data_IF_361088486581
#
_entry.id   IF_361088486581
#
_cell.length_a   1.000
_cell.length_b   1.000
_cell.length_c   1.000
_cell.angle_alpha   90.00
_cell.angle_beta   90.00
_cell.angle_gamma   90.00
#
_symmetry.space_group_name_H-M   'P 1'
#
loop_
_entity.id
_entity.type
_entity.pdbx_description
1 polymer ?
#
# COMPACT_ATOMS: atom_id res chain seq x y z
N UNK A 1 -8.68 -10.59 22.77
CA UNK A 1 -7.32 -11.17 23.30
C UNK A 1 -6.37 -10.29 22.42
N UNK A 2 -5.29 -10.57 23.81
CA UNK A 2 -4.44 -9.30 23.79
C UNK A 2 -3.27 -8.98 22.28
N UNK A 3 -3.50 -8.22 21.38
CA UNK A 3 -2.33 -8.10 20.71
C UNK A 3 -1.34 -7.93 21.49
N UNK A 4 -0.32 -9.04 20.99
CA UNK A 4 1.30 -9.39 21.36
C UNK A 4 1.71 -8.24 21.04
N UNK A 5 2.56 -7.18 21.94
CA UNK A 5 3.77 -6.00 21.97
C UNK A 5 5.06 -6.60 21.29
N UNK A 6 4.86 -6.93 19.81
CA UNK A 6 5.91 -7.08 19.42
C UNK A 6 6.84 -5.21 19.74
N UNK A 7 7.82 -5.38 20.82
CA UNK A 7 8.87 -4.85 21.52
C UNK A 7 9.40 -4.08 19.85
N UNK A 8 8.63 -3.27 19.17
CA UNK A 8 9.53 -2.66 17.91
C UNK A 8 10.44 -1.86 18.46
N UNK A 9 11.63 -1.75 18.87
CA UNK A 9 12.13 -0.68 19.21
C UNK A 9 12.01 0.69 18.23
N UNK A 10 11.72 1.57 18.69
CA UNK A 10 11.04 2.97 17.69
C UNK A 10 12.79 2.99 17.16
N UNK A 11 12.84 3.00 16.19
CA UNK A 11 14.22 3.75 15.46
C UNK A 11 13.52 5.03 15.09
N UNK A 12 14.35 6.03 15.69
CA UNK A 12 14.41 7.79 15.87
C UNK A 12 15.00 7.98 14.91
N UNK A 13 15.02 9.12 13.92
CA UNK A 13 15.67 9.52 12.64
C UNK A 13 15.80 11.41 13.00
N UNK A 14 16.73 11.69 13.10
CA UNK A 14 17.05 13.01 12.92
C UNK A 14 17.55 13.77 11.47
N UNK A 15 16.86 14.64 11.28
CA UNK A 15 17.88 15.60 9.50
C UNK A 15 19.24 16.40 10.76
N UNK A 16 20.34 15.97 10.59
CA UNK A 16 21.33 16.36 11.05
C UNK A 16 22.52 16.79 10.02
N UNK A 17 22.82 17.85 10.33
CA UNK A 17 23.58 18.25 9.01
C UNK A 17 25.12 17.83 9.38
N UNK A 18 26.04 17.37 8.55
CA UNK A 18 26.98 16.46 8.99
C UNK A 18 28.34 17.49 9.49
N UNK A 19 28.27 19.03 9.61
CA UNK A 19 29.60 20.03 10.62
C UNK A 19 29.21 19.60 11.96
N UNK A 20 28.17 19.07 12.59
CA UNK A 20 27.94 19.21 13.47
C UNK A 20 28.93 17.85 13.98
N UNK A 21 29.20 16.50 13.43
CA UNK A 21 30.09 16.04 13.68
C UNK A 21 31.46 16.37 14.53
N UNK A 22 32.01 17.27 13.51
CA UNK A 22 33.11 17.98 14.02
C UNK A 22 33.06 18.55 15.31
N UNK A 23 31.71 19.57 15.86
CA UNK A 23 31.33 19.87 17.01
C UNK A 23 31.82 19.14 18.00
N UNK A 24 30.69 17.80 17.62
CA UNK A 24 31.01 17.01 18.90
C UNK A 24 31.81 16.27 19.71
N UNK A 25 33.06 16.09 18.28
CA UNK A 25 33.90 15.27 18.32
C UNK A 25 35.25 16.21 19.10
N UNK A 26 35.24 17.35 18.89
CA UNK A 26 36.56 18.38 19.22
C UNK A 26 37.07 18.46 20.38
N UNK A 27 36.47 17.19 21.46
CA UNK A 27 37.18 18.02 22.56
C UNK A 27 37.22 16.01 22.88
N UNK A 28 37.32 15.08 22.08
CA UNK A 28 36.99 13.87 22.40
C UNK A 28 38.74 13.07 21.82
N UNK A 29 39.50 13.13 22.42
CA UNK A 29 40.84 12.94 22.06
C UNK A 29 41.20 11.59 21.27
N UNK A 30 41.77 10.95 20.43
CA UNK A 30 42.20 9.63 19.32
C UNK A 30 42.85 9.20 20.47
N UNK A 31 42.35 7.70 20.64
CA UNK A 31 42.86 6.55 21.51
C UNK A 31 44.36 6.52 21.62
N UNK A 32 44.82 6.69 20.19
CA UNK A 32 46.14 5.86 19.91
C UNK A 32 47.39 7.22 19.66
N UNK A 33 46.76 8.47 19.05
CA UNK A 33 47.68 9.59 19.20
C UNK A 33 47.75 10.38 20.09
N UNK A 34 46.32 10.28 20.94
CA UNK A 34 46.08 11.38 21.86
C UNK A 34 45.88 13.16 21.26
N UNK A 35 45.58 13.22 20.25
CA UNK A 35 45.31 14.46 19.40
C UNK A 35 43.80 14.57 19.20
N UNK A 36 43.28 16.08 19.12
CA UNK A 36 41.74 16.08 19.16
C UNK A 36 41.55 15.99 17.56
N UNK A 37 41.68 14.89 16.95
CA UNK A 37 41.20 15.12 15.12
C UNK A 37 40.93 13.96 14.98
N UNK A 38 39.51 13.68 15.88
CA UNK A 38 38.45 12.42 15.58
C UNK A 38 37.52 13.38 14.65
N UNK A 39 37.12 12.78 13.64
CA UNK A 39 36.53 13.33 12.47
C UNK A 39 35.28 11.95 12.03
N UNK A 40 34.13 12.50 11.57
CA UNK A 40 33.20 11.02 10.42
C UNK A 40 33.48 11.40 9.44
N UNK A 41 33.86 10.39 8.43
CA UNK A 41 33.58 10.44 6.99
C UNK A 41 32.74 9.45 6.69
N UNK A 42 31.95 10.32 5.68
CA UNK A 42 30.26 9.91 4.54
C UNK A 42 31.28 9.05 3.50
N UNK A 43 30.72 8.04 3.28
CA UNK A 43 31.41 7.08 2.31
C UNK A 43 30.24 6.89 1.54
N UNK A 44 29.54 5.93 0.40
CA UNK A 44 28.87 5.73 -0.45
C UNK A 44 27.67 5.72 0.12
N UNK A 45 26.60 6.19 -0.70
CA UNK A 45 25.05 6.45 0.02
C UNK A 45 24.43 5.51 -1.13
N UNK A 46 23.29 4.97 -0.54
CA UNK A 46 22.40 4.22 -0.54
C UNK A 46 20.98 4.34 -0.69
N UNK A 47 20.38 5.37 -1.59
CA UNK A 47 19.59 6.71 -1.49
C UNK A 47 20.05 7.06 -0.28
N UNK A 48 18.51 7.19 0.93
CA UNK A 48 18.82 7.82 1.76
C UNK A 48 19.92 7.30 3.16
N UNK A 49 20.40 6.20 2.98
CA UNK A 49 21.43 5.62 3.80
C UNK A 49 22.52 6.36 3.42
N UNK A 50 23.64 6.44 4.87
CA UNK A 50 25.26 6.69 4.00
C UNK A 50 26.09 5.70 4.66
N UNK A 51 27.28 5.62 4.39
CA UNK A 51 28.08 4.30 5.67
C UNK A 51 28.60 5.40 6.30
N UNK A 52 28.62 5.88 7.13
CA UNK A 52 29.76 6.87 8.01
C UNK A 52 30.97 5.97 8.71
N UNK A 53 32.22 7.02 9.10
CA UNK A 53 33.05 5.80 9.00
C UNK A 53 33.91 6.85 10.27
N UNK A 54 34.18 6.38 11.21
CA UNK A 54 35.03 7.04 12.43
C UNK A 54 36.21 7.39 12.19
N UNK A 55 37.18 8.17 11.65
CA UNK A 55 38.89 8.08 11.44
C UNK A 55 39.54 9.15 12.47
N UNK A 56 40.64 8.83 13.01
CA UNK A 56 41.21 9.96 13.43
C UNK A 56 42.47 10.50 12.18
N UNK A 57 42.41 11.76 12.17
CA UNK A 57 42.82 12.45 10.73
C UNK A 57 44.24 12.91 11.24
N UNK A 58 45.15 12.73 12.11
CA UNK A 58 46.54 12.79 12.51
C UNK A 58 47.06 11.48 11.82
N UNK A 59 46.40 10.16 12.59
CA UNK A 59 46.79 9.03 12.68
C UNK A 59 46.62 8.01 11.46
N UNK A 60 45.62 8.92 10.83
CA UNK A 60 45.12 7.98 10.01
C UNK A 60 44.27 6.42 9.91
N UNK A 61 43.76 6.75 11.51
CA UNK A 61 43.76 4.95 11.87
C UNK A 61 41.99 5.13 12.30
N UNK A 62 40.99 4.16 11.53
CA UNK A 62 39.67 4.08 11.22
C UNK A 62 39.16 3.20 12.59
N UNK A 63 38.42 3.45 13.09
CA UNK A 63 37.53 3.18 14.58
C UNK A 63 36.62 2.03 14.43
N UNK A 64 35.82 2.18 13.31
CA UNK A 64 34.45 1.50 12.91
C UNK A 64 33.95 2.60 12.06
N UNK A 65 32.58 1.45 11.66
CA UNK A 65 31.58 2.66 10.48
C UNK A 65 30.16 1.77 10.91
N UNK A 66 29.17 2.27 10.32
CA UNK A 66 27.95 2.24 10.61
C UNK A 66 26.82 2.89 9.46
N UNK A 67 26.24 2.09 9.15
CA UNK A 67 24.79 3.16 8.35
C UNK A 67 24.50 3.99 8.61
N UNK A 68 23.72 4.94 8.15
CA UNK A 68 23.03 5.90 9.29
C UNK A 68 20.92 5.20 8.80
N UNK A 69 20.86 3.90 8.23
CA UNK A 69 20.25 3.21 8.77
C UNK A 69 20.17 1.86 8.35
N UNK A 70 18.96 1.22 9.58
CA UNK A 70 19.29 0.01 9.92
C UNK A 70 18.85 -0.79 7.97
N UNK A 71 19.19 -1.77 7.97
CA UNK A 71 18.69 -2.87 6.66
C UNK A 71 17.29 -3.37 7.68
N UNK A 72 16.34 -4.17 6.66
CA UNK A 72 15.01 -4.77 7.02
C UNK A 72 15.38 -5.84 6.82
N UNK A 73 15.21 -6.81 7.68
CA UNK A 73 15.41 -8.68 7.29
C UNK A 73 14.04 -9.13 7.22
N UNK A 74 14.13 -9.94 5.64
CA UNK A 74 15.26 -10.46 5.29
C UNK A 74 15.74 -9.57 4.32
N UNK A 75 15.17 -8.59 3.32
CA UNK A 75 15.32 -7.99 2.41
C UNK A 75 16.52 -6.90 3.18
N UNK A 76 17.81 -7.18 2.75
CA UNK A 76 19.26 -6.57 2.62
C UNK A 76 19.05 -4.95 1.82
N UNK A 77 17.42 -4.08 2.06
CA UNK A 77 17.50 -2.70 1.75
C UNK A 77 17.17 -1.95 3.09
N UNK A 78 17.63 -0.62 3.03
CA UNK A 78 17.45 0.04 4.06
C UNK A 78 16.02 0.74 4.57
N UNK A 79 15.70 0.76 5.96
CA UNK A 79 14.36 1.21 6.32
C UNK A 79 13.96 2.23 5.76
N UNK A 80 14.84 3.21 5.91
CA UNK A 80 14.91 5.03 5.64
C UNK A 80 14.41 4.69 4.12
N UNK A 81 14.64 4.35 3.27
CA UNK A 81 14.15 4.01 1.84
C UNK A 81 12.83 3.90 1.89
N UNK A 82 12.32 2.74 2.27
CA UNK A 82 10.66 2.70 2.53
C UNK A 82 10.38 3.67 3.14
N UNK A 83 10.67 3.71 4.19
CA UNK A 83 9.73 4.97 5.17
C UNK A 83 9.54 6.15 4.14
N UNK A 84 10.87 6.84 3.89
CA UNK A 84 10.65 8.27 2.53
C UNK A 84 9.50 7.41 1.32
N UNK A 85 9.65 6.68 0.81
CA UNK A 85 8.67 6.17 -0.43
C UNK A 85 7.34 6.27 0.50
N UNK A 86 7.06 5.72 1.74
CA UNK A 86 5.62 5.59 2.12
C UNK A 86 5.54 6.91 2.34
N UNK A 87 6.12 8.14 3.06
CA UNK A 87 5.68 8.90 3.33
C UNK A 87 5.39 9.84 2.28
N UNK A 88 5.96 9.84 1.37
CA UNK A 88 5.45 10.86 0.18
C UNK A 88 3.98 10.18 -0.78
N UNK A 89 4.19 9.19 -0.92
CA UNK A 89 2.63 8.36 -1.24
C UNK A 89 1.59 8.80 -0.29
N UNK A 90 2.06 8.59 1.47
CA UNK A 90 0.48 9.20 1.98
C UNK A 90 0.40 10.95 1.76
N UNK A 91 0.79 11.27 1.11
CA UNK A 91 0.99 13.11 0.62
C UNK A 91 0.70 13.04 -0.48
N UNK A 92 0.46 11.64 -1.37
CA UNK A 92 0.09 12.13 -2.60
C UNK A 92 1.38 12.49 -3.64
N UNK A 93 2.45 12.25 -3.21
CA UNK A 93 3.77 12.15 -4.02
C UNK A 93 4.12 11.51 -4.67
N UNK A 94 5.06 11.30 -5.88
CA UNK A 94 6.03 10.49 -6.16
C UNK A 94 7.09 10.83 -6.06
N UNK A 95 8.46 9.98 -7.02
CA UNK A 95 9.81 9.96 -6.92
C UNK A 95 10.63 11.77 -7.51
N UNK A 96 9.41 11.89 -8.25
CA UNK A 96 10.08 13.63 -8.69
C UNK A 96 10.02 14.99 -7.48
N UNK A 97 8.83 14.58 -6.51
CA UNK A 97 8.98 14.99 -5.31
C UNK A 97 9.60 14.83 -4.38
N UNK A 98 10.06 13.67 -4.44
CA UNK A 98 11.39 13.22 -3.43
C UNK A 98 12.33 13.50 -3.69
N UNK A 99 12.88 13.82 -5.13
CA UNK A 99 13.91 14.17 -5.65
C UNK A 99 13.82 15.65 -5.48
N UNK A 100 13.45 16.61 -5.79
CA UNK A 100 13.31 18.28 -4.80
C UNK A 100 13.42 18.26 -3.95
N UNK A 101 12.74 17.64 -3.01
CA UNK A 101 13.11 17.04 -1.62
C UNK A 101 14.48 17.43 -0.70
N UNK A 102 15.38 16.36 -1.89
CA UNK A 102 16.43 15.82 -1.38
C UNK A 102 17.58 17.18 -2.09
N UNK A 103 17.31 17.91 -3.05
CA UNK A 103 17.66 18.31 -3.64
C UNK A 103 17.93 19.89 -2.83
N UNK A 104 16.60 20.56 -2.22
CA UNK A 104 16.37 21.69 -1.12
C UNK A 104 17.42 21.17 0.06
N UNK A 105 17.32 20.10 0.34
CA UNK A 105 18.16 19.56 1.47
C UNK A 105 19.43 19.00 1.76
N UNK A 106 20.25 19.13 0.21
CA UNK A 106 21.60 19.21 0.02
C UNK A 106 22.14 17.49 0.13
N UNK A 107 20.95 16.54 0.25
CA UNK A 107 21.14 15.14 0.80
C UNK A 107 20.90 14.06 -0.73
N UNK A 108 21.30 12.85 -0.53
CA UNK A 108 21.35 12.08 -1.68
C UNK A 108 19.70 11.61 -1.65
N UNK A 109 19.64 11.66 -2.90
CA UNK A 109 18.45 10.79 -3.10
C UNK A 109 18.33 9.76 -3.73
N UNK A 110 17.12 8.49 -3.25
CA UNK A 110 17.28 7.30 -4.07
C UNK A 110 17.12 7.56 -5.79
N UNK A 111 17.99 6.66 -6.35
CA UNK A 111 17.35 6.58 -7.71
C UNK A 111 15.97 6.32 -8.26
N UNK A 112 15.12 6.16 -9.25
CA UNK A 112 13.78 5.67 -9.66
C UNK A 112 13.88 4.45 -9.64
N UNK A 113 14.79 3.44 -10.13
CA UNK A 113 14.57 2.25 -9.94
C UNK A 113 14.30 1.49 -8.50
N UNK A 114 15.35 2.21 -7.66
CA UNK A 114 14.95 1.79 -5.40
C UNK A 114 14.19 2.02 -5.52
N UNK A 115 13.63 3.56 -5.61
CA UNK A 115 11.94 4.11 -5.76
C UNK A 115 10.82 3.30 -5.19
N UNK A 116 10.85 2.51 -7.37
CA UNK A 116 9.91 1.46 -7.70
C UNK A 116 10.13 0.45 -6.67
N UNK A 117 10.85 -0.29 -6.63
CA UNK A 117 11.22 -1.73 -5.83
C UNK A 117 10.81 -1.27 -4.63
N UNK A 118 10.79 0.27 -4.14
CA UNK A 118 10.09 0.09 -2.49
C UNK A 118 9.04 0.12 -2.61
N UNK A 119 8.21 1.28 -3.40
CA UNK A 119 6.80 0.80 -3.66
C UNK A 119 6.28 -0.38 -3.95
N UNK A 120 7.06 -1.40 -4.84
CA UNK A 120 6.69 -2.47 -5.19
C UNK A 120 6.50 -3.31 -4.06
N UNK A 121 7.71 -3.11 -3.22
CA UNK A 121 7.68 -3.82 -2.23
C UNK A 121 6.11 -3.40 -1.26
N UNK A 122 6.09 -2.22 -0.83
CA UNK A 122 4.94 -1.75 -0.50
C UNK A 122 3.58 -1.95 -0.43
N UNK A 123 3.02 -2.41 -1.75
CA UNK A 123 2.04 -2.82 -2.32
C UNK A 123 2.11 -4.04 -1.97
N UNK A 124 2.77 -5.27 -2.30
CA UNK A 124 3.06 -6.35 -1.70
C UNK A 124 2.86 -6.65 -0.18
N UNK A 125 3.57 -6.11 0.57
CA UNK A 125 2.98 -6.03 1.85
C UNK A 125 1.37 -5.43 2.13
N UNK A 126 1.01 -4.34 1.83
CA UNK A 126 -0.62 -4.18 2.09
C UNK A 126 -1.41 -5.26 0.99
N UNK A 127 -0.98 -5.74 0.08
CA UNK A 127 -1.96 -7.05 -0.24
C UNK A 127 -1.78 -8.03 1.04
N UNK A 128 -0.91 -8.80 1.40
CA UNK A 128 -0.74 -9.38 2.58
C UNK A 128 -1.60 -9.03 3.34
N UNK A 129 -1.13 -7.75 3.58
CA UNK A 129 -2.27 -7.10 5.34
C UNK A 129 -3.51 -6.98 4.92
N UNK A 130 -4.06 -6.82 3.37
CA UNK A 130 -5.91 -6.68 3.03
C UNK A 130 -6.16 -7.90 3.41
N UNK A 131 -5.52 -9.37 2.86
CA UNK A 131 -6.01 -10.87 3.08
C UNK A 131 -6.30 -10.91 4.40
N UNK A 132 -4.88 -10.89 4.95
CA UNK A 132 -5.32 -11.42 6.28
C UNK A 132 -6.18 -10.37 7.41
N UNK A 133 -6.73 -9.38 7.09
CA UNK A 133 -7.90 -8.29 7.74
C UNK A 133 -8.83 -8.76 7.43
N UNK A 134 -9.55 -8.99 6.00
CA UNK A 134 -10.52 -9.68 5.55
C UNK A 134 -10.80 -11.14 6.18
N UNK A 135 -9.93 -11.58 5.89
CA UNK A 135 -10.11 -13.04 7.11
C UNK A 135 -10.22 -12.73 8.21
N UNK A 136 -9.60 -12.24 9.57
CA UNK A 136 -10.08 -12.27 10.93
C UNK A 136 -11.51 -11.76 10.53
N UNK A 137 -11.83 -10.53 10.06
CA UNK A 137 -12.80 -10.07 9.75
C UNK A 137 -14.54 -10.77 9.40
N UNK A 138 -14.00 -11.71 8.19
CA UNK A 138 -14.31 -12.69 7.99
C UNK A 138 -14.79 -13.67 9.30
N UNK A 139 -14.25 -14.41 9.83
CA UNK A 139 -14.36 -15.56 11.18
C UNK A 139 -15.17 -14.99 12.32
N UNK A 140 -14.50 -13.10 12.15
CA UNK A 140 -15.38 -12.51 13.49
C UNK A 140 -17.16 -12.70 13.19
N UNK A 141 -17.07 -12.32 11.76
CA UNK A 141 -18.45 -12.08 11.49
C UNK A 141 -19.28 -13.39 11.19
N UNK A 142 -18.52 -14.51 10.87
CA UNK A 142 -19.33 -15.80 11.47
C UNK A 142 -19.12 -17.01 12.73
N UNK A 143 -18.78 -16.37 13.84
CA UNK A 143 -18.57 -16.34 14.75
C UNK A 143 -19.72 -15.79 15.61
N UNK A 144 -19.75 -14.40 15.29
CA UNK A 144 -21.10 -13.81 16.23
C UNK A 144 -22.72 -14.21 15.22
N UNK A 145 -22.30 -14.62 14.08
CA UNK A 145 -23.49 -15.32 13.23
C UNK A 145 -23.92 -16.49 13.44
N UNK A 146 -22.88 -17.42 14.10
CA UNK A 146 -23.13 -18.52 14.49
C UNK A 146 -23.83 -18.59 15.85
N UNK A 147 -22.87 -17.79 16.81
CA UNK A 147 -24.03 -17.32 17.99
C UNK A 147 -25.08 -16.89 18.37
N UNK A 148 -25.46 -16.00 17.52
CA UNK A 148 -27.07 -15.95 17.04
C UNK A 148 -27.54 -16.56 16.88
N UNK A 149 -27.37 -17.32 15.99
CA UNK A 149 -28.26 -19.03 15.40
C UNK A 149 -27.50 -20.16 15.51
N UNK A 150 -27.84 -20.76 16.58
CA UNK A 150 -27.25 -21.76 16.82
C UNK A 150 -27.19 -23.57 15.82
N UNK A 151 -28.52 -23.08 15.79
CA UNK A 151 -29.09 -24.26 14.59
C UNK A 151 -28.49 -24.07 13.37
N UNK A 152 -27.93 -22.79 12.80
CA UNK A 152 -27.24 -22.68 11.38
C UNK A 152 -26.09 -23.83 11.08
N UNK A 153 -25.41 -24.16 12.00
CA UNK A 153 -23.73 -25.02 12.57
C UNK A 153 -23.64 -26.13 12.00
N UNK A 154 -24.21 -26.05 10.31
CA UNK A 154 -23.91 -27.52 10.01
C UNK A 154 -23.44 -26.91 8.40
N UNK A 155 -24.02 -25.21 7.98
CA UNK A 155 -23.77 -25.16 6.61
C UNK A 155 -22.01 -24.05 6.61
N UNK A 156 -21.50 -24.34 5.61
CA UNK A 156 -19.92 -23.83 5.37
C UNK A 156 -20.44 -22.42 4.73
N UNK A 157 -21.35 -21.90 4.21
CA UNK A 157 -22.09 -20.62 3.56
C UNK A 157 -22.92 -19.76 4.58
N UNK A 158 -22.76 -19.07 5.21
CA UNK A 158 -23.63 -18.05 6.31
C UNK A 158 -24.61 -16.97 5.27
N UNK A 159 -25.51 -16.41 5.68
CA UNK A 159 -26.36 -15.63 5.47
C UNK A 159 -25.99 -14.40 5.90
N UNK A 160 -26.00 -13.36 5.49
CA UNK A 160 -25.71 -12.08 6.50
C UNK A 160 -26.25 -10.63 5.76
N UNK A 161 -26.66 -9.56 6.42
CA UNK A 161 -27.16 -8.25 6.27
C UNK A 161 -26.23 -7.74 6.08
N UNK A 162 -25.92 -7.08 4.79
CA UNK A 162 -24.77 -5.94 4.58
C UNK A 162 -25.28 -4.45 4.22
N UNK A 163 -24.30 -3.33 4.80
CA UNK A 163 -24.22 -2.07 4.38
C UNK A 163 -23.43 -2.55 2.98
N UNK A 164 -23.75 -1.60 2.28
CA UNK A 164 -22.86 -1.74 0.65
C UNK A 164 -23.15 -0.07 0.55
N UNK A 165 -21.34 0.54 0.31
CA UNK A 165 -21.39 1.79 -0.16
C UNK A 165 -20.61 1.90 -1.65
N UNK A 166 -20.46 3.07 -2.50
CA UNK A 166 -19.43 3.71 -3.22
C UNK A 166 -18.85 4.36 -2.99
N UNK A 167 -17.22 4.62 -3.08
CA UNK A 167 -16.59 5.61 -3.25
C UNK A 167 -15.79 6.09 -3.82
N UNK A 168 -15.09 7.23 -4.39
CA UNK A 168 -14.49 7.85 -5.68
C UNK A 168 -13.27 8.53 -4.78
N UNK A 169 -12.20 8.34 -5.93
CA UNK A 169 -10.79 8.80 -5.54
C UNK A 169 -10.95 10.67 -5.31
N UNK A 170 -12.06 11.10 -6.16
CA UNK A 170 -12.36 12.70 -6.62
C UNK A 170 -13.96 12.78 -6.45
N UNK A 171 -14.40 13.88 -6.29
CA UNK A 171 -15.47 14.71 -6.19
C UNK A 171 -15.99 14.52 -7.74
N UNK A 172 -17.25 14.39 -7.99
CA UNK A 172 -17.54 14.91 -9.62
C UNK A 172 -17.49 13.47 -10.09
N UNK A 173 -17.83 13.92 -11.37
CA UNK A 173 -18.33 12.75 -12.36
C UNK A 173 -17.11 12.15 -13.25
N UNK A 174 -15.76 12.21 -12.97
CA UNK A 174 -14.93 12.27 -13.45
C UNK A 174 -13.79 11.95 -12.86
N UNK A 175 -14.26 10.85 -12.05
CA UNK A 175 -13.18 9.61 -10.82
C UNK A 175 -12.47 8.98 -11.86
N UNK A 176 -11.11 8.50 -11.94
CA UNK A 176 -10.76 7.41 -12.74
C UNK A 176 -10.60 6.26 -11.78
N UNK A 177 -10.97 5.99 -10.68
CA UNK A 177 -10.83 5.00 -9.52
C UNK A 177 -12.65 5.22 -8.93
N UNK A 178 -12.96 3.99 -8.70
CA UNK A 178 -13.96 3.35 -7.86
C UNK A 178 -13.74 2.55 -6.63
N UNK A 179 -14.27 2.28 -5.64
CA UNK A 179 -14.09 1.51 -4.83
C UNK A 179 -15.30 0.40 -4.33
N UNK A 180 -16.11 -0.49 -4.22
CA UNK A 180 -17.42 -0.47 -3.50
C UNK A 180 -16.88 -1.58 -2.87
N UNK A 181 -17.67 -1.19 -1.49
CA UNK A 181 -17.37 -1.90 0.04
C UNK A 181 -18.52 -2.42 0.25
N UNK A 182 -18.25 -3.83 0.90
CA UNK A 182 -19.14 -4.64 2.06
C UNK A 182 -19.09 -4.63 3.06
N UNK A 183 -20.01 -4.41 4.21
CA UNK A 183 -19.75 -3.98 5.50
C UNK A 183 -21.07 -4.92 6.44
N UNK A 184 -20.57 -6.06 7.22
CA UNK A 184 -21.37 -6.87 8.05
C UNK A 184 -21.78 -5.71 8.88
N UNK A 185 -23.70 -5.84 8.39
CA UNK A 185 -24.24 -4.53 9.60
C UNK A 185 -24.59 -4.92 11.31
N UNK A 186 -24.11 -6.36 11.42
CA UNK A 186 -24.27 -6.51 13.15
C UNK A 186 -22.76 -6.12 13.48
N UNK A 187 -21.52 -6.60 12.88
CA UNK A 187 -20.18 -6.70 13.73
C UNK A 187 -19.88 -5.65 13.37
N UNK A 188 -20.35 -4.15 11.98
CA UNK A 188 -19.71 -3.55 11.16
C UNK A 188 -18.29 -3.69 11.19
N UNK A 189 -17.86 -4.51 10.44
CA UNK A 189 -16.45 -4.75 9.63
C UNK A 189 -16.82 -5.24 8.09
N UNK A 190 -15.70 -4.90 7.51
CA UNK A 190 -15.42 -4.91 6.49
C UNK A 190 -15.04 -6.37 6.00
N UNK A 191 -15.95 -6.80 4.67
CA UNK A 191 -16.15 -8.58 4.72
C UNK A 191 -15.63 -8.61 3.32
N UNK A 192 -15.69 -7.86 1.90
CA UNK A 192 -15.12 -7.44 0.54
C UNK A 192 -15.23 -6.23 0.61
N UNK A 193 -14.13 -5.99 -0.39
CA UNK A 193 -14.27 -4.89 -1.49
C UNK A 193 -13.56 -5.09 -2.53
N UNK A 194 -14.17 -4.25 -3.21
CA UNK A 194 -13.83 -3.99 -4.99
C UNK A 194 -13.53 -2.39 -5.16
N UNK A 195 -11.73 -2.56 -5.96
CA UNK A 195 -11.19 -1.59 -6.77
C UNK A 195 -11.37 -1.54 -8.41
N UNK A 196 -12.49 -0.75 -8.97
CA UNK A 196 -11.73 -0.50 -9.58
C UNK A 196 -11.29 0.90 -10.27
N UNK A 197 -10.79 0.53 -11.76
CA UNK A 197 -10.06 1.58 -12.46
C UNK A 197 -10.33 2.16 -13.74
N UNK A 198 -10.09 2.73 -14.14
CA UNK A 198 -10.30 3.38 -15.81
C UNK A 198 -8.80 3.43 -16.33
N UNK A 199 -7.57 3.91 -15.76
CA UNK A 199 -6.83 4.44 -15.59
C UNK A 199 -5.64 2.92 -15.17
N UNK A 200 -4.64 3.06 -16.29
CA UNK A 200 -3.44 2.55 -15.65
C UNK A 200 -1.98 3.52 -16.35
N UNK A 201 -1.02 4.07 -15.04
CA UNK A 201 0.09 5.05 -15.71
C UNK A 201 0.37 4.21 -17.04
N UNK A 202 1.19 3.34 -16.85
CA UNK A 202 2.26 2.59 -18.36
C UNK A 202 1.24 2.64 -19.17
N UNK A 203 0.06 2.07 -19.39
CA UNK A 203 -0.59 2.83 -20.67
C UNK A 203 -0.93 3.75 -20.96
N UNK A 204 -0.96 5.10 -20.06
CA UNK A 204 -1.03 5.85 -20.50
C UNK A 204 0.38 6.89 -20.79
N UNK A 205 1.82 6.35 -20.16
CA UNK A 205 2.60 6.69 -20.45
C UNK A 205 3.75 6.12 -22.12
N UNK A 206 2.81 4.86 -22.18
CA UNK A 206 3.09 3.65 -23.63
C UNK A 206 2.54 5.04 -24.33
N UNK A 207 1.06 5.08 -24.54
CA UNK A 207 0.72 5.74 -25.70
C UNK A 207 0.75 7.32 -25.67
N UNK A 208 1.66 8.00 -25.07
CA UNK A 208 2.41 9.10 -25.38
C UNK A 208 3.24 9.18 -25.83
N UNK A 209 4.61 8.39 -25.44
CA UNK A 209 5.63 7.91 -26.15
C UNK A 209 6.01 7.17 -27.35
N UNK A 210 4.95 6.18 -27.78
CA UNK A 210 4.83 5.26 -29.18
C UNK A 210 3.69 5.98 -29.87
N UNK A 211 2.84 6.91 -29.23
CA UNK A 211 1.40 7.41 -30.67
C UNK A 211 0.62 6.41 -30.03
N UNK A 212 -0.79 6.45 -29.88
CA UNK A 212 -1.88 5.26 -29.14
C UNK A 212 -2.18 4.82 -30.47
N UNK A 213 -2.14 5.37 -31.95
CA UNK A 213 -2.51 4.66 -33.37
C UNK A 213 -1.62 4.39 -33.49
N UNK A 214 -0.04 3.98 -32.99
CA UNK A 214 0.81 2.80 -33.81
C UNK A 214 0.87 1.64 -33.48
N UNK A 215 0.90 0.93 -34.30
CA UNK A 215 1.28 -0.80 -34.33
C UNK A 215 2.51 -0.97 -33.32
N UNK A 216 3.19 -0.36 -32.88
CA UNK A 216 4.29 -0.52 -31.72
C UNK A 216 3.68 -0.55 -30.19
N UNK A 217 2.68 0.50 -30.38
CA UNK A 217 1.85 0.78 -29.00
C UNK A 217 0.92 -0.46 -28.81
N UNK A 218 -0.28 -0.98 -29.90
CA UNK A 218 -0.86 -2.06 -30.05
C UNK A 218 -0.04 -3.88 -29.56
N UNK A 219 0.94 -3.56 -30.33
CA UNK A 219 2.18 -4.81 -29.66
C UNK A 219 2.11 -4.89 -28.43
N UNK A 220 2.57 -3.51 -27.66
CA UNK A 220 2.87 -3.26 -26.05
C UNK A 220 1.72 -3.38 -25.61
N UNK A 221 0.67 -3.09 -25.54
CA UNK A 221 -0.44 -3.18 -25.16
C UNK A 221 -1.06 -4.69 -25.43
N UNK A 222 -1.09 -5.23 -26.12
CA UNK A 222 -1.05 -6.79 -25.94
C UNK A 222 -0.15 -7.68 -24.75
N UNK A 223 0.83 -7.06 -24.77
CA UNK A 223 1.74 -7.69 -24.08
C UNK A 223 1.67 -6.77 -22.89
N UNK A 224 1.04 -6.05 -22.46
CA UNK A 224 0.43 -5.42 -20.72
C UNK A 224 -0.80 -5.57 -20.11
N UNK A 225 -1.57 -6.99 -20.95
CA UNK A 225 -2.87 -7.20 -20.68
C UNK A 225 -3.18 -7.45 -19.02
N UNK A 226 -1.83 -8.75 -19.00
CA UNK A 226 -2.06 -9.28 -17.42
C UNK A 226 -1.37 -8.16 -16.38
N UNK A 227 -0.99 -7.08 -16.45
CA UNK A 227 -0.22 -6.08 -15.91
C UNK A 227 -1.26 -5.38 -15.50
N UNK A 228 -2.00 -4.87 -16.65
CA UNK A 228 -2.68 -3.83 -16.81
C UNK A 228 -3.87 -3.38 -15.71
N UNK A 229 -3.38 -1.94 -14.61
CA UNK A 229 -4.23 -1.85 -13.72
C UNK A 229 -5.44 -1.32 -14.29
N UNK A 230 -6.02 -1.12 -15.04
CA UNK A 230 -7.23 -0.54 -15.52
C UNK A 230 -7.81 -1.87 -15.80
N UNK A 231 -9.07 -2.59 -14.91
CA UNK A 231 -10.21 -3.12 -14.57
C UNK A 231 -11.57 -2.73 -15.23
N UNK A 232 -11.63 -1.43 -16.02
CA UNK A 232 -12.60 -0.77 -15.89
C UNK A 232 -12.91 0.31 -17.21
N UNK A 233 -14.60 0.27 -18.24
CA UNK A 233 -14.67 0.77 -19.16
C UNK A 233 -15.94 1.36 -19.31
N UNK A 234 -16.63 1.36 -17.95
CA UNK A 234 -17.66 2.52 -18.17
C UNK A 234 -17.25 3.99 -17.17
N UNK A 235 -18.26 4.15 -17.23
CA UNK A 235 -18.73 5.71 -16.49
C UNK A 235 -18.37 5.85 -15.01
N UNK A 236 -17.78 7.04 -14.45
CA UNK A 236 -17.60 6.88 -13.13
C UNK A 236 -18.38 6.43 -11.94
N UNK A 237 -20.19 6.80 -12.60
CA UNK A 237 -21.21 6.15 -11.61
C UNK A 237 -21.54 5.21 -12.21
N UNK A 238 -20.93 4.26 -13.24
CA UNK A 238 -21.64 2.88 -13.24
C UNK A 238 -20.48 2.37 -12.26
N UNK A 239 -19.33 2.82 -11.55
CA UNK A 239 -18.18 1.90 -11.16
C UNK A 239 -19.14 1.20 -10.23
N UNK A 240 -19.96 1.83 -9.08
CA UNK A 240 -20.55 1.45 -7.65
C UNK A 240 -21.36 0.07 -8.16
N UNK A 241 -22.16 0.33 -9.60
CA UNK A 241 -23.14 -0.63 -9.71
C UNK A 241 -22.53 -1.93 -10.14
N UNK A 242 -21.40 -1.90 -10.55
CA UNK A 242 -20.65 -2.82 -11.71
C UNK A 242 -19.72 -3.52 -10.35
N UNK A 243 -18.97 -2.60 -9.59
CA UNK A 243 -18.23 -3.43 -8.04
C UNK A 243 -19.26 -3.93 -7.28
N UNK A 244 -20.43 -3.86 -7.07
CA UNK A 244 -21.40 -4.11 -6.44
C UNK A 244 -21.89 -6.00 -7.10
N UNK A 245 -21.93 -6.12 -8.35
CA UNK A 245 -22.08 -6.80 -9.38
C UNK A 245 -20.71 -7.91 -9.42
N UNK A 246 -19.77 -7.43 -9.28
CA UNK A 246 -18.40 -8.09 -8.76
C UNK A 246 -18.42 -8.37 -7.60
N UNK A 247 -18.49 -8.37 -6.39
CA UNK A 247 -18.91 -8.35 -5.36
C UNK A 247 -19.72 -9.60 -4.79
N UNK A 248 -21.10 -9.13 -5.22
CA UNK A 248 -22.14 -10.06 -4.65
C UNK A 248 -21.84 -11.43 -5.78
N UNK A 249 -20.81 -11.78 -6.46
CA UNK A 249 -20.91 -13.12 -7.68
C UNK A 249 -19.92 -13.88 -7.19
N UNK A 250 -19.21 -13.28 -6.05
CA UNK A 250 -18.18 -13.94 -5.55
C UNK A 250 -18.12 -14.68 -3.78
N UNK A 251 -19.56 -13.37 -3.42
CA UNK A 251 -19.73 -13.52 -2.29
C UNK A 251 -19.34 -15.15 -1.61
N UNK A 252 -19.94 -15.89 -2.46
CA UNK A 252 -19.59 -17.45 -1.75
C UNK A 252 -18.47 -18.05 -2.06
N UNK A 253 -18.00 -17.94 -3.14
CA UNK A 253 -16.79 -18.45 -3.46
C UNK A 253 -15.96 -18.12 -2.54
N UNK A 254 -15.64 -16.65 -2.70
CA UNK A 254 -14.40 -16.01 -1.91
C UNK A 254 -14.65 -15.63 -0.43
N UNK A 255 -15.75 -15.09 0.09
CA UNK A 255 -15.87 -15.16 1.58
C UNK A 255 -16.93 -16.38 2.22
N UNK A 256 -17.04 -17.13 1.57
CA UNK A 256 -18.27 -18.35 2.20
C UNK A 256 -18.89 -17.52 3.17
N UNK A 257 -20.16 -16.62 2.22
CA UNK A 257 -20.95 -15.76 3.24
C UNK A 257 -21.84 -15.32 2.16
N UNK A 258 -23.14 -15.39 2.02
CA UNK A 258 -24.36 -15.22 1.48
C UNK A 258 -25.02 -13.46 1.79
N UNK A 259 -24.84 -12.77 0.68
CA UNK A 259 -25.45 -10.84 1.24
C UNK A 259 -26.84 -11.41 0.53
N UNK A 260 -27.93 -11.61 1.56
CA UNK A 260 -29.21 -11.77 1.73
C UNK A 260 -29.80 -10.34 1.59
N UNK A 261 -29.43 -9.61 2.31
CA UNK A 261 -30.06 -7.84 2.64
C UNK A 261 -29.47 -7.54 2.55
N UNK A 262 -29.88 -5.80 1.64
CA UNK A 262 -28.80 -4.91 1.54
C UNK A 262 -29.09 -3.88 1.94
N UNK A 263 -28.14 -2.88 2.88
CA UNK A 263 -28.88 -1.47 3.10
C UNK A 263 -27.74 -0.52 2.38
N UNK A 264 -28.47 0.20 1.37
CA UNK A 264 -27.80 1.45 0.60
C UNK A 264 -28.40 2.55 1.41
N UNK A 265 -27.28 3.58 0.73
CA UNK A 265 -28.24 4.77 0.74
C UNK A 265 -29.29 5.14 -0.40
N UNK A 266 -30.01 6.29 -0.88
CA UNK A 266 -31.31 6.13 -1.58
C UNK A 266 -30.94 6.10 -2.59
N UNK A 267 -30.18 5.78 -3.95
CA UNK A 267 -30.49 5.66 -5.12
C UNK A 267 -30.15 4.20 -4.95
N UNK A 268 -31.76 3.39 -5.70
CA UNK A 268 -31.66 2.77 -5.88
C UNK A 268 -31.01 1.92 -6.81
N UNK A 269 -30.58 2.70 -7.64
CA UNK A 269 -30.15 1.57 -9.02
C UNK A 269 -29.48 0.78 -8.74
N UNK A 270 -28.32 0.78 -7.84
CA UNK A 270 -27.56 -0.62 -7.00
C UNK A 270 -28.28 -2.12 -6.96
N UNK A 271 -29.03 -1.94 -5.91
CA UNK A 271 -30.38 -2.25 -5.40
C UNK A 271 -31.09 -3.17 -6.62
N UNK A 272 -31.50 -2.27 -7.72
CA UNK A 272 -32.42 -2.66 -8.87
C UNK A 272 -31.69 -3.67 -9.80
N UNK A 273 -30.32 -3.16 -10.14
CA UNK A 273 -29.21 -3.74 -11.02
C UNK A 273 -28.93 -5.22 -10.31
N UNK A 274 -28.73 -5.18 -8.98
CA UNK A 274 -28.72 -6.91 -8.50
C UNK A 274 -29.75 -7.58 -8.62
N UNK A 275 -30.96 -7.04 -8.35
CA UNK A 275 -32.10 -7.60 -8.64
C UNK A 275 -32.43 -8.41 -10.35
N UNK A 276 -32.29 -7.57 -11.08
CA UNK A 276 -32.05 -7.60 -12.30
C UNK A 276 -31.17 -8.64 -12.70
N UNK A 277 -30.25 -8.85 -12.28
CA UNK A 277 -29.01 -9.51 -12.68
C UNK A 277 -28.48 -11.06 -11.60
N UNK A 278 -30.28 -11.34 -10.89
CA UNK A 278 -30.61 -12.06 -10.08
C UNK A 278 -29.55 -13.16 -9.32
N UNK A 279 -28.34 -11.48 -8.50
CA UNK A 279 -27.34 -11.54 -8.04
C UNK A 279 -27.71 -11.56 -6.35
N UNK A 280 -29.05 -11.19 -6.44
CA UNK A 280 -29.51 -11.63 -4.63
C UNK A 280 -30.41 -12.80 -5.46
N UNK A 281 -31.20 -12.97 -6.07
CA UNK A 281 -32.08 -14.35 -6.32
C UNK A 281 -31.26 -15.84 -7.31
N UNK A 282 -30.05 -15.68 -6.55
CA UNK A 282 -29.41 -17.22 -6.59
C UNK A 282 -29.21 -17.76 -5.09
N UNK A 283 -31.02 -17.72 -4.99
CA UNK A 283 -31.14 -17.59 -3.61
C UNK A 283 -32.68 -18.14 -3.27
N UNK A 284 -32.70 -19.47 -4.10
CA UNK A 284 -33.71 -20.88 -3.70
C UNK A 284 -33.86 -21.87 -4.55
N UNK A 285 -32.70 -22.13 -5.07
CA UNK A 285 -32.20 -24.01 -5.77
C UNK A 285 -30.94 -24.22 -5.55
N UNK A 286 -30.69 -24.08 -4.26
CA UNK A 286 -30.28 -25.53 -3.56
C UNK A 286 -30.84 -26.24 -2.75
#
# INVERSE_FOLDING_TARGET
MSASDVNSESNEYHFINNSMWTSLLQNVPCSDCNQFSLNILTHNSYGFSTKMELVCEKCKKSYGHAFTSQREKPCRKFDINTKLTSAFLAIGRGHAALETFSAILGTPCMDRKTFSKCLENLCNKNETAKVEMLRISREHVRQTNLYSHPDLGRNNIIDITVSYDGTWHKKGHTSLYGIGIVIDIMTSLVVDFEVLSKYCHECSMAAKDMGEASPEFQIWKSGHSEKCQKNFDGSSDSMEMHAAYILWNRSISDCAMRYTTVLCDGDAKTHQHLNEKKCMEMMSSL
#
